data_IF_118537596814
#
_entry.id   IF_118537596814
#
_cell.length_a   1.000
_cell.length_b   1.000
_cell.length_c   1.000
_cell.angle_alpha   90.00
_cell.angle_beta   90.00
_cell.angle_gamma   90.00
#
_symmetry.space_group_name_H-M   'P 1'
#
loop_
_entity.id
_entity.type
_entity.pdbx_description
1 polymer ?
#
# COMPACT_ATOMS: atom_id res chain seq x y z
N UNK A 1 10.18 -22.05 6.00
CA UNK A 1 11.20 -22.23 7.13
C UNK A 1 10.36 -21.66 8.45
N UNK A 2 9.80 -20.98 8.36
CA UNK A 2 9.27 -19.98 10.03
C UNK A 2 8.26 -20.74 10.45
N UNK A 3 7.13 -20.83 9.86
CA UNK A 3 5.93 -21.69 9.95
C UNK A 3 6.33 -23.16 10.41
N UNK A 4 7.14 -24.06 9.69
CA UNK A 4 7.84 -25.28 9.86
C UNK A 4 8.23 -25.42 11.31
N UNK A 5 8.99 -24.74 11.72
CA UNK A 5 9.66 -24.77 13.50
C UNK A 5 8.54 -24.46 14.31
N UNK A 6 7.46 -23.32 14.04
CA UNK A 6 6.53 -23.40 14.83
C UNK A 6 5.46 -24.47 14.90
N UNK A 7 5.42 -25.46 14.02
CA UNK A 7 4.46 -26.71 13.72
C UNK A 7 6.06 -27.77 14.36
N UNK A 8 6.47 -27.42 14.41
CA UNK A 8 7.35 -28.83 15.50
C UNK A 8 7.81 -28.45 16.98
N UNK A 9 8.09 -27.27 17.36
CA UNK A 9 7.94 -26.72 18.57
C UNK A 9 6.01 -27.17 19.25
N UNK A 10 5.23 -27.16 18.82
CA UNK A 10 3.89 -27.57 18.92
C UNK A 10 3.80 -29.04 18.27
N UNK A 11 4.41 -29.96 18.13
CA UNK A 11 4.31 -31.10 17.55
C UNK A 11 2.95 -31.25 16.56
N UNK A 12 2.65 -30.51 15.83
CA UNK A 12 1.32 -30.40 14.80
C UNK A 12 1.87 -30.54 13.17
N UNK A 13 1.13 -31.21 12.51
CA UNK A 13 1.35 -31.25 11.07
C UNK A 13 1.92 -29.99 10.50
N UNK A 14 3.10 -30.56 9.63
CA UNK A 14 3.90 -29.02 9.22
C UNK A 14 3.05 -29.31 7.60
N UNK A 15 3.23 -27.63 6.71
CA UNK A 15 2.68 -27.70 6.10
C UNK A 15 3.70 -28.18 4.78
N UNK A 16 2.90 -28.46 3.81
CA UNK A 16 4.02 -29.46 2.92
C UNK A 16 4.86 -27.95 1.75
N UNK A 17 6.17 -28.14 1.22
CA UNK A 17 6.95 -26.73 0.86
C UNK A 17 6.37 -26.05 0.42
N UNK A 18 5.18 -26.53 -0.85
CA UNK A 18 4.56 -25.72 -2.07
C UNK A 18 3.67 -24.90 -1.28
N UNK A 19 3.02 -25.06 -0.16
CA UNK A 19 2.10 -24.20 0.29
C UNK A 19 2.22 -22.81 0.58
N UNK A 20 1.17 -22.26 0.30
CA UNK A 20 1.13 -20.88 0.35
C UNK A 20 0.29 -20.67 1.22
N UNK A 21 -1.10 -21.29 1.72
CA UNK A 21 -1.23 -21.08 3.19
C UNK A 21 -1.39 -22.57 3.91
N UNK A 22 -1.44 -21.80 5.40
CA UNK A 22 -1.92 -23.25 6.68
C UNK A 22 -2.87 -22.47 7.70
N UNK A 23 -3.37 -23.38 8.40
CA UNK A 23 -4.55 -23.41 9.33
C UNK A 23 -4.53 -24.35 10.23
N UNK A 24 -4.23 -24.09 11.58
CA UNK A 24 -3.69 -25.57 12.29
C UNK A 24 -4.02 -24.74 13.82
N UNK A 25 -4.60 -25.54 14.60
CA UNK A 25 -4.60 -25.19 16.00
C UNK A 25 -3.46 -25.89 16.76
N UNK A 26 -3.05 -24.83 17.53
CA UNK A 26 -2.06 -24.96 18.33
C UNK A 26 -2.32 -25.11 20.26
N UNK A 27 -3.36 -25.43 20.25
CA UNK A 27 -3.65 -25.92 21.58
C UNK A 27 -4.14 -24.75 22.31
N UNK A 28 -3.42 -23.71 22.39
CA UNK A 28 -3.44 -22.55 22.81
C UNK A 28 -4.26 -20.95 21.91
N UNK A 29 -4.13 -21.26 20.97
CA UNK A 29 -3.99 -20.33 19.79
C UNK A 29 -4.49 -21.02 17.96
N UNK A 30 -5.19 -20.66 17.33
CA UNK A 30 -5.67 -21.18 15.97
C UNK A 30 -4.03 -20.15 15.14
N UNK A 31 -3.65 -21.02 14.41
CA UNK A 31 -3.16 -20.08 13.41
C UNK A 31 -3.45 -19.57 11.80
N UNK A 32 -3.84 -18.77 11.67
CA UNK A 32 -4.06 -18.82 9.55
C UNK A 32 -2.71 -18.06 9.39
N UNK A 33 -1.99 -18.80 8.31
CA UNK A 33 -0.84 -18.00 7.74
C UNK A 33 -1.17 -18.28 6.41
N UNK A 34 -0.83 -17.36 5.59
CA UNK A 34 -1.04 -16.98 4.24
C UNK A 34 -0.11 -16.60 3.49
N UNK A 35 0.64 -16.82 1.87
CA UNK A 35 1.65 -16.57 1.62
C UNK A 35 1.47 -15.45 0.37
N UNK A 36 1.88 -14.57 0.55
CA UNK A 36 1.16 -13.33 -1.02
C UNK A 36 2.59 -13.60 -1.31
N UNK A 37 2.61 -12.56 -2.97
CA UNK A 37 3.52 -12.15 -3.90
C UNK A 37 4.85 -10.97 -2.93
N UNK A 38 3.97 -10.11 -1.97
CA UNK A 38 4.93 -9.33 -1.65
C UNK A 38 4.93 -9.50 -0.21
N UNK A 39 4.00 -10.25 0.55
CA UNK A 39 3.87 -10.14 2.12
C UNK A 39 3.14 -11.52 2.10
N UNK A 40 3.19 -12.18 4.00
CA UNK A 40 2.51 -12.83 4.26
C UNK A 40 1.75 -12.14 5.59
N UNK A 41 0.67 -13.44 5.61
CA UNK A 41 -0.25 -12.79 6.94
C UNK A 41 -0.17 -14.12 7.58
N UNK A 42 0.07 -13.67 9.52
CA UNK A 42 -0.02 -14.40 10.39
C UNK A 42 -1.39 -13.82 11.33
N UNK A 43 -2.35 -14.55 10.92
CA UNK A 43 -3.84 -13.99 11.76
C UNK A 43 -3.81 -15.45 12.88
N UNK A 44 -3.17 -15.07 14.24
CA UNK A 44 -3.12 -15.84 15.35
C UNK A 44 -5.06 -14.94 15.87
N UNK A 45 -5.57 -16.51 16.01
CA UNK A 45 -7.14 -16.37 16.76
C UNK A 45 -6.97 -17.01 18.31
N UNK A 46 -7.76 -16.00 19.11
CA UNK A 46 -7.16 -16.67 20.41
C UNK A 46 -8.84 -16.59 21.01
N UNK A 47 -9.89 -17.87 21.34
CA UNK A 47 -10.82 -17.17 21.34
C UNK A 47 -10.55 -16.85 23.37
N UNK A 48 -11.89 -16.69 24.23
CA UNK A 48 -11.92 -16.39 25.46
C UNK A 48 -11.05 -15.10 25.91
N UNK A 49 -10.33 -14.66 25.35
CA UNK A 49 -9.46 -13.58 26.17
C UNK A 49 -9.50 -12.37 26.12
N UNK A 50 -9.52 -11.31 27.04
CA UNK A 50 -10.28 -10.10 27.23
C UNK A 50 -9.34 -9.57 26.22
N UNK A 51 -10.85 -8.70 25.84
CA UNK A 51 -10.27 -7.63 24.62
C UNK A 51 -9.05 -6.78 24.78
N UNK A 52 -8.12 -6.75 23.72
CA UNK A 52 -7.20 -5.76 23.66
C UNK A 52 -6.13 -6.05 24.56
N UNK A 53 -6.21 -7.43 25.20
CA UNK A 53 -5.43 -7.50 26.21
C UNK A 53 -3.65 -7.78 25.94
N UNK A 54 -3.05 -7.49 26.28
CA UNK A 54 -1.20 -8.59 25.84
C UNK A 54 -1.39 -10.22 25.58
N UNK A 55 -2.52 -10.79 26.48
CA UNK A 55 -2.55 -11.87 26.72
C UNK A 55 -2.95 -12.75 24.86
N UNK A 56 -3.50 -11.64 24.39
CA UNK A 56 -3.88 -12.86 22.45
C UNK A 56 -2.29 -13.68 22.12
N UNK A 57 -1.18 -13.04 22.60
CA UNK A 57 -0.06 -13.29 21.68
C UNK A 57 0.62 -14.38 22.95
N UNK A 58 0.09 -14.32 24.22
CA UNK A 58 1.23 -14.81 25.92
C UNK A 58 1.52 -16.38 24.97
N UNK A 59 0.61 -17.29 24.18
CA UNK A 59 0.40 -18.55 23.88
C UNK A 59 1.80 -18.98 22.87
N UNK A 60 1.64 -17.64 21.91
CA UNK A 60 2.79 -17.71 20.57
C UNK A 60 4.43 -17.31 21.37
N UNK A 61 5.35 -18.38 21.42
CA UNK A 61 6.45 -18.36 21.67
C UNK A 61 7.39 -16.97 21.23
N UNK A 62 7.85 -15.94 22.17
CA UNK A 62 8.28 -14.50 21.72
C UNK A 62 9.10 -14.80 21.24
N UNK A 63 10.04 -15.67 21.21
CA UNK A 63 11.74 -15.34 20.32
C UNK A 63 11.06 -15.90 18.88
N UNK A 64 10.12 -17.16 19.00
CA UNK A 64 9.45 -17.08 17.56
C UNK A 64 8.57 -15.92 16.64
N UNK A 65 8.39 -15.07 17.40
CA UNK A 65 7.74 -13.83 16.82
C UNK A 65 8.73 -12.77 16.23
N UNK A 66 9.77 -12.78 17.62
CA UNK A 66 10.96 -11.95 17.43
C UNK A 66 11.92 -11.87 15.90
N UNK A 67 12.42 -13.44 15.51
CA UNK A 67 12.84 -13.68 14.66
C UNK A 67 11.79 -14.02 13.20
N UNK A 68 10.64 -13.41 13.27
CA UNK A 68 9.50 -13.35 12.12
C UNK A 68 10.83 -12.83 10.81
N UNK A 69 10.38 -13.19 9.60
CA UNK A 69 11.98 -12.90 8.39
C UNK A 69 10.75 -11.58 8.00
N UNK A 70 11.24 -10.45 7.83
CA UNK A 70 10.99 -9.32 6.49
C UNK A 70 10.52 -8.25 7.87
N UNK A 71 9.68 -7.35 7.13
CA UNK A 71 9.44 -5.93 8.28
C UNK A 71 8.27 -6.13 8.70
N UNK A 72 7.84 -5.31 9.74
CA UNK A 72 6.33 -5.94 10.15
C UNK A 72 5.77 -4.33 9.17
N UNK A 73 4.74 -4.45 8.39
CA UNK A 73 4.19 -3.57 7.69
C UNK A 73 2.73 -3.02 8.52
N UNK A 74 2.26 -4.12 8.60
CA UNK A 74 0.72 -4.13 9.84
C UNK A 74 0.91 -4.87 10.97
N UNK A 75 0.13 -4.54 12.03
CA UNK A 75 -0.06 -5.12 13.56
C UNK A 75 -1.40 -4.93 13.53
N UNK A 76 -2.82 -5.62 13.38
CA UNK A 76 -4.30 -5.24 14.30
C UNK A 76 -4.67 -6.54 15.02
N UNK A 77 -4.90 -5.49 16.06
CA UNK A 77 -5.81 -6.63 17.22
C UNK A 77 -7.33 -6.05 16.73
N UNK A 78 -7.86 -7.54 16.55
CA UNK A 78 -9.32 -7.61 16.62
C UNK A 78 -10.20 -8.03 17.19
N UNK A 79 -11.58 -7.12 17.76
CA UNK A 79 -12.18 -8.18 18.53
C UNK A 79 -13.33 -8.58 18.18
N UNK A 80 -13.51 -9.50 18.12
CA UNK A 80 -15.44 -10.31 17.93
C UNK A 80 -16.19 -10.29 18.82
N UNK A 81 -16.80 -9.40 19.31
CA UNK A 81 -17.66 -9.55 20.15
C UNK A 81 -19.44 -9.58 19.64
N UNK A 82 -20.21 -10.43 20.50
CA UNK A 82 -21.68 -10.76 20.53
C UNK A 82 -22.56 -9.72 21.06
N UNK A 83 -21.75 -9.18 21.84
CA UNK A 83 -22.52 -7.40 22.69
C UNK A 83 -22.32 -6.39 21.88
N UNK A 84 -22.77 -5.68 22.14
CA UNK A 84 -22.77 -4.01 21.73
C UNK A 84 -22.00 -3.29 22.53
N UNK A 85 -20.62 -2.80 22.59
CA UNK A 85 -19.92 -1.87 22.99
C UNK A 85 -20.46 -0.58 23.56
N UNK A 86 -20.76 -0.18 24.77
CA UNK A 86 -20.67 1.17 25.26
C UNK A 86 -19.80 1.90 24.44
N UNK A 87 -20.55 3.28 24.75
CA UNK A 87 -19.26 4.32 24.42
C UNK A 87 -18.17 4.76 25.46
N UNK A 88 -18.43 3.75 26.82
CA UNK A 88 -17.31 3.84 27.90
C UNK A 88 -16.46 3.18 27.50
N UNK A 89 -16.63 2.06 27.00
CA UNK A 89 -15.97 0.59 26.70
C UNK A 89 -15.12 1.05 25.51
N UNK A 90 -16.24 1.82 23.99
CA UNK A 90 -15.28 2.38 23.11
C UNK A 90 -14.25 3.34 23.13
N UNK A 91 -14.83 4.44 24.22
CA UNK A 91 -13.23 5.08 24.90
C UNK A 91 -12.39 4.46 24.92
N UNK A 92 -12.20 3.63 26.29
CA UNK A 92 -11.01 2.97 26.71
C UNK A 92 -10.67 2.16 25.55
N UNK A 93 -11.19 1.19 24.78
CA UNK A 93 -10.74 0.13 24.01
C UNK A 93 -10.10 0.55 22.63
N UNK A 94 -10.04 2.39 22.72
CA UNK A 94 -9.90 3.01 21.51
C UNK A 94 -8.83 4.16 22.17
N UNK A 95 -8.32 4.15 23.37
CA UNK A 95 -7.16 5.33 24.57
C UNK A 95 -8.18 6.21 24.13
N UNK A 96 -9.52 7.06 23.79
CA UNK A 96 -9.59 8.47 24.00
C UNK A 96 -9.73 8.60 22.39
N UNK A 97 -9.24 7.85 21.51
CA UNK A 97 -8.74 8.55 19.65
C UNK A 97 -10.47 8.23 19.02
N UNK A 98 -10.55 9.01 18.40
CA UNK A 98 -11.63 8.85 17.43
C UNK A 98 -11.74 7.74 16.59
N UNK A 99 -12.95 7.16 16.66
CA UNK A 99 -13.19 6.17 15.90
C UNK A 99 -14.04 6.57 14.63
N UNK A 100 -14.30 6.05 13.75
CA UNK A 100 -15.00 5.68 12.70
C UNK A 100 -16.09 4.39 12.83
N UNK A 101 -16.82 4.62 12.29
CA UNK A 101 -17.75 3.22 12.64
C UNK A 101 -19.33 2.83 11.77
N UNK A 102 -19.48 1.62 11.44
CA UNK A 102 -20.43 1.52 10.62
C UNK A 102 -21.25 0.27 10.64
N UNK A 103 -22.73 0.20 10.56
CA UNK A 103 -23.57 -0.71 10.34
C UNK A 103 -22.71 -1.78 9.20
N UNK A 104 -22.89 -3.40 8.98
CA UNK A 104 -22.19 -4.01 7.84
C UNK A 104 -23.14 -4.93 7.98
N UNK A 105 -23.07 -5.80 6.48
CA UNK A 105 -23.96 -6.64 6.14
C UNK A 105 -25.55 -6.83 6.18
N UNK A 106 -25.81 -5.51 5.84
CA UNK A 106 -27.37 -5.61 6.21
C UNK A 106 -27.59 -5.26 7.78
N UNK A 107 -27.12 -4.59 8.44
CA UNK A 107 -27.23 -4.44 9.53
C UNK A 107 -27.29 -5.62 10.87
N UNK A 108 -26.58 -6.54 10.13
CA UNK A 108 -26.02 -8.16 11.16
C UNK A 108 -24.82 -7.97 11.49
N UNK A 109 -24.31 -6.87 11.41
CA UNK A 109 -22.85 -6.44 12.39
C UNK A 109 -22.51 -5.15 12.25
N UNK A 110 -21.75 -4.50 13.32
CA UNK A 110 -21.38 -3.27 13.54
C UNK A 110 -19.60 -3.26 13.72
N UNK A 111 -18.99 -2.11 13.16
CA UNK A 111 -17.83 -2.14 13.03
C UNK A 111 -17.03 -0.86 13.56
N UNK A 112 -16.22 -0.81 14.62
CA UNK A 112 -15.17 0.43 14.95
C UNK A 112 -13.81 0.25 15.04
N UNK A 113 -13.09 1.19 14.08
CA UNK A 113 -11.83 1.53 14.01
C UNK A 113 -11.18 2.95 14.49
N UNK A 114 -10.38 3.16 14.71
CA UNK A 114 -9.52 4.56 14.29
C UNK A 114 -8.48 4.69 13.43
N UNK A 115 -8.34 3.40 12.81
CA UNK A 115 -7.30 3.07 11.41
C UNK A 115 -5.60 4.34 12.55
N UNK A 116 -5.40 3.94 13.48
CA UNK A 116 -4.40 4.20 13.80
C UNK A 116 -3.74 3.35 15.17
N UNK A 117 -2.34 3.41 15.08
CA UNK A 117 -1.86 2.47 16.22
C UNK A 117 -2.14 3.03 17.51
N UNK A 118 -2.00 2.13 18.47
CA UNK A 118 -2.39 2.48 19.66
C UNK A 118 -1.35 2.26 20.68
N UNK A 119 -1.08 2.48 21.84
CA UNK A 119 0.54 2.74 22.95
C UNK A 119 0.78 0.68 22.75
N UNK A 120 -0.15 -0.37 22.22
CA UNK A 120 0.92 -1.27 22.18
C UNK A 120 1.32 -1.53 20.92
N UNK A 121 1.23 -0.50 20.19
CA UNK A 121 1.48 -1.03 18.55
C UNK A 121 1.11 -1.62 17.45
N UNK A 122 -0.25 -1.89 17.70
CA UNK A 122 -1.29 -2.29 17.31
C UNK A 122 -2.47 -1.05 16.61
N UNK A 123 -2.86 -1.24 15.32
CA UNK A 123 -4.33 -1.19 15.15
C UNK A 123 -5.23 -1.96 15.98
N UNK A 124 -6.47 -0.92 15.91
CA UNK A 124 -7.89 -2.03 16.94
C UNK A 124 -9.02 -1.57 15.91
N UNK A 125 -9.76 -2.93 16.23
CA UNK A 125 -10.71 -3.28 15.22
C UNK A 125 -11.63 -3.59 16.57
N UNK A 126 -12.94 -3.26 16.30
CA UNK A 126 -14.05 -4.00 17.11
C UNK A 126 -15.27 -4.46 16.18
N UNK A 127 -15.51 -5.84 16.06
CA UNK A 127 -16.73 -6.42 15.49
C UNK A 127 -17.63 -6.86 16.24
N UNK A 128 -19.20 -5.89 16.15
CA UNK A 128 -20.14 -7.08 17.21
C UNK A 128 -21.13 -7.44 16.29
N UNK A 129 -21.06 -8.62 16.43
CA UNK A 129 -22.23 -9.24 15.49
C UNK A 129 -23.52 -9.62 16.25
N UNK A 130 -24.46 -9.17 15.44
CA UNK A 130 -25.74 -9.35 15.78
C UNK A 130 -26.48 -9.94 14.43
N UNK A 131 -25.82 -11.13 13.95
CA UNK A 131 -27.11 -11.87 13.79
C UNK A 131 -26.31 -12.61 12.26
N UNK A 132 -25.02 -12.68 12.51
CA UNK A 132 -24.17 -13.30 11.14
C UNK A 132 -24.27 -15.02 11.71
N UNK A 133 -24.41 -15.45 10.94
CA UNK A 133 -23.50 -17.07 10.97
C UNK A 133 -22.20 -17.23 11.60
N UNK A 134 -21.64 -17.99 11.93
CA UNK A 134 -20.04 -18.60 12.00
C UNK A 134 -19.20 -18.38 10.56
N UNK A 135 -20.07 -18.95 9.90
CA UNK A 135 -19.16 -18.57 8.15
C UNK A 135 -18.94 -17.30 7.92
N UNK A 136 -19.83 -16.75 8.17
CA UNK A 136 -20.30 -14.76 7.60
C UNK A 136 -19.01 -13.58 8.51
N UNK A 137 -19.42 -14.45 10.55
CA UNK A 137 -18.46 -13.66 10.96
C UNK A 137 -17.24 -13.94 10.62
N UNK A 138 -16.43 -14.99 10.21
CA UNK A 138 -15.03 -14.98 9.37
C UNK A 138 -14.98 -14.70 8.07
N UNK A 139 -15.50 -14.21 7.28
CA UNK A 139 -15.68 -13.76 6.13
C UNK A 139 -15.27 -12.08 6.95
N UNK A 140 -16.00 -11.71 7.51
CA UNK A 140 -16.30 -10.59 8.03
C UNK A 140 -14.71 -10.06 8.39
N UNK A 141 -14.51 -11.06 9.54
CA UNK A 141 -13.36 -10.84 10.01
C UNK A 141 -11.81 -10.52 8.69
N UNK A 142 -11.68 -11.41 8.52
CA UNK A 142 -11.12 -11.34 7.04
C UNK A 142 -10.64 -10.52 6.36
N UNK A 143 -12.08 -9.44 5.98
CA UNK A 143 -12.38 -8.65 5.16
C UNK A 143 -11.82 -7.79 5.86
N UNK A 144 -11.93 -6.93 7.04
CA UNK A 144 -11.59 -6.51 7.98
C UNK A 144 -9.93 -6.22 8.09
N UNK A 145 -9.39 -7.81 8.19
CA UNK A 145 -7.95 -7.56 8.37
C UNK A 145 -7.29 -7.48 6.82
N UNK A 146 -7.76 -7.69 5.12
CA UNK A 146 -7.89 -7.33 4.15
C UNK A 146 -7.63 -6.25 3.87
N UNK A 147 -8.65 -5.03 4.58
CA UNK A 147 -8.93 -3.63 4.10
C UNK A 147 -8.03 -3.12 4.96
N UNK A 148 -7.32 -3.20 5.98
CA UNK A 148 -6.30 -2.92 6.83
C UNK A 148 -5.08 -2.74 6.24
N UNK A 149 -4.60 -4.32 5.88
CA UNK A 149 -3.48 -4.60 5.10
C UNK A 149 -3.29 -3.65 3.28
N UNK A 150 -4.00 -4.04 2.81
CA UNK A 150 -4.14 -3.16 1.63
C UNK A 150 -4.19 -1.66 1.45
N UNK A 151 -4.63 -1.00 2.53
CA UNK A 151 -4.88 0.44 3.15
C UNK A 151 -3.30 0.34 3.12
N UNK A 152 -2.54 0.30 3.93
CA UNK A 152 -1.07 0.06 4.32
C UNK A 152 -0.56 -0.21 3.51
N UNK A 153 -0.65 -1.22 2.67
CA UNK A 153 0.60 -1.72 1.19
C UNK A 153 -0.01 -0.63 0.07
N UNK A 154 -1.26 -0.37 -0.24
CA UNK A 154 -1.43 1.06 -1.00
C UNK A 154 -0.54 2.65 -0.61
N UNK A 155 -0.03 2.79 0.55
CA UNK A 155 0.24 3.47 1.09
C UNK A 155 2.26 3.81 1.07
N UNK A 156 2.41 2.60 0.74
CA UNK A 156 3.46 2.33 1.08
C UNK A 156 4.50 3.23 -0.33
N UNK A 157 3.84 3.19 -1.69
CA UNK A 157 4.40 4.67 -2.66
C UNK A 157 4.55 5.78 -2.42
N UNK A 158 4.02 6.50 -1.20
CA UNK A 158 3.66 7.30 -0.87
C UNK A 158 4.79 8.46 -0.68
N UNK A 159 5.84 7.63 0.24
CA UNK A 159 6.91 8.46 0.34
C UNK A 159 8.03 8.16 -0.79
N UNK A 160 7.85 6.93 -1.55
CA UNK A 160 8.76 7.26 -2.56
C UNK A 160 8.40 7.88 -4.23
N UNK A 161 6.77 8.81 -3.81
CA UNK A 161 6.64 9.53 -4.88
C UNK A 161 6.78 10.71 -4.46
N UNK A 162 6.86 11.64 -2.92
CA UNK A 162 7.04 12.41 -2.35
C UNK A 162 8.70 12.15 -2.60
N UNK A 163 9.67 11.91 -2.14
CA UNK A 163 10.90 12.16 -3.03
C UNK A 163 10.90 12.57 -4.53
N UNK A 164 10.43 11.72 -5.17
CA UNK A 164 10.44 11.68 -6.87
C UNK A 164 10.27 12.58 -7.35
N UNK A 165 8.83 13.42 -6.43
CA UNK A 165 8.32 15.05 -6.37
C UNK A 165 9.88 15.99 -7.03
N UNK A 166 10.22 15.42 -5.44
CA UNK A 166 11.26 16.41 -5.61
C UNK A 166 12.74 16.19 -6.64
N UNK A 167 12.82 15.40 -7.01
CA UNK A 167 13.63 14.92 -8.07
C UNK A 167 13.17 15.31 -9.33
N UNK A 168 12.64 15.41 -9.61
CA UNK A 168 11.98 15.60 -11.14
C UNK A 168 12.12 16.96 -11.02
N UNK A 169 11.96 17.99 -10.08
CA UNK A 169 11.98 19.28 -10.87
C UNK A 169 13.45 20.04 -11.13
N UNK A 170 14.72 19.54 -10.92
CA UNK A 170 15.94 19.68 -11.62
C UNK A 170 16.12 18.88 -13.50
N UNK A 171 15.00 17.99 -13.07
CA UNK A 171 14.86 17.57 -15.02
C UNK A 171 14.47 18.01 -15.49
N UNK A 172 12.62 18.51 -14.96
CA UNK A 172 12.06 19.54 -16.04
C UNK A 172 13.00 21.15 -16.09
N UNK A 173 13.27 21.20 -15.15
CA UNK A 173 14.39 22.34 -15.31
C UNK A 173 15.26 22.38 -16.50
N UNK A 174 16.24 21.61 -16.73
CA UNK A 174 16.99 20.81 -17.48
C UNK A 174 16.73 20.69 -18.90
N UNK A 175 15.19 20.30 -18.75
CA UNK A 175 14.64 19.80 -20.59
C UNK A 175 14.59 21.06 -20.74
N UNK A 176 14.00 22.26 -19.51
CA UNK A 176 13.54 23.61 -20.64
C UNK A 176 14.35 24.13 -20.67
N UNK A 177 16.05 24.21 -20.10
CA UNK A 177 17.11 24.91 -20.50
C UNK A 177 17.67 24.06 -21.95
N UNK A 178 17.72 22.91 -22.47
CA UNK A 178 17.83 22.26 -23.19
C UNK A 178 17.33 23.05 -24.39
N UNK A 179 15.38 22.54 -24.37
CA UNK A 179 14.65 23.26 -25.31
C UNK A 179 14.95 24.85 -26.35
N UNK A 180 15.27 25.60 -24.83
CA UNK A 180 15.48 26.93 -25.09
C UNK A 180 16.76 26.83 -26.16
N UNK A 181 18.05 26.15 -25.54
CA UNK A 181 19.37 26.35 -25.88
C UNK A 181 18.97 25.89 -28.08
N UNK A 182 17.93 25.03 -27.90
CA UNK A 182 17.90 24.22 -29.08
C UNK A 182 17.29 25.83 -30.29
N UNK A 183 16.49 26.33 -29.14
CA UNK A 183 15.74 27.38 -30.53
C UNK A 183 16.53 28.36 -30.33
N UNK A 184 17.14 28.84 -29.83
CA UNK A 184 18.83 29.62 -30.09
C UNK A 184 19.71 29.71 -30.42
N UNK A 185 19.25 28.25 -31.71
CA UNK A 185 20.86 28.02 -31.88
C UNK A 185 21.34 28.57 -33.14
N UNK A 186 21.58 30.00 -33.25
CA UNK A 186 22.26 30.38 -34.39
C UNK A 186 23.59 30.32 -34.20
N UNK A 187 24.55 30.03 -33.57
CA UNK A 187 25.88 29.60 -34.30
C UNK A 187 26.83 28.85 -32.69
N UNK A 188 26.36 28.42 -31.42
CA UNK A 188 27.90 28.39 -30.50
C UNK A 188 27.99 26.63 -30.07
N UNK A 189 26.71 26.40 -29.58
CA UNK A 189 26.19 24.86 -29.56
C UNK A 189 26.33 24.20 -29.98
N UNK A 190 27.28 23.23 -30.15
CA UNK A 190 27.58 21.41 -30.98
C UNK A 190 26.28 20.95 -30.74
N UNK A 191 25.27 20.66 -31.52
CA UNK A 191 24.13 19.73 -31.91
C UNK A 191 24.40 18.49 -31.37
N UNK A 192 25.48 17.74 -31.16
CA UNK A 192 26.08 16.95 -30.82
C UNK A 192 25.99 16.66 -29.02
N UNK A 193 26.19 18.01 -28.69
CA UNK A 193 26.40 18.25 -27.17
C UNK A 193 25.30 18.16 -26.48
N UNK A 194 24.32 18.61 -27.39
CA UNK A 194 22.80 18.97 -27.33
C UNK A 194 22.34 17.43 -27.05
N UNK A 195 22.28 16.62 -27.90
CA UNK A 195 21.95 15.45 -28.22
C UNK A 195 22.67 14.41 -26.87
N UNK A 196 23.99 14.09 -26.82
CA UNK A 196 24.26 13.60 -25.72
C UNK A 196 23.66 14.39 -24.02
N UNK A 197 23.52 15.67 -23.57
CA UNK A 197 22.86 16.05 -22.76
C UNK A 197 21.14 15.39 -22.44
N UNK A 198 20.58 15.27 -23.58
CA UNK A 198 19.42 14.61 -23.64
C UNK A 198 19.41 13.07 -23.50
N UNK A 199 20.46 12.28 -23.84
CA UNK A 199 20.47 11.27 -24.05
C UNK A 199 20.67 10.72 -22.10
N UNK A 200 21.71 11.69 -21.40
CA UNK A 200 21.66 11.28 -19.99
C UNK A 200 20.43 11.85 -19.61
N UNK A 201 19.57 12.69 -20.02
CA UNK A 201 18.53 12.95 -19.63
C UNK A 201 17.55 11.76 -19.32
N UNK A 202 17.28 11.47 -20.73
CA UNK A 202 16.33 10.38 -20.79
C UNK A 202 16.59 9.32 -20.14
N UNK A 203 18.41 8.98 -20.10
CA UNK A 203 18.67 7.48 -19.34
C UNK A 203 18.55 7.86 -17.55
N UNK A 204 18.67 9.51 -17.20
CA UNK A 204 18.23 9.32 -15.61
C UNK A 204 16.79 9.31 -15.50
N UNK A 205 15.64 9.71 -16.17
CA UNK A 205 14.06 9.49 -16.44
C UNK A 205 13.78 8.24 -16.63
N UNK A 206 14.28 7.60 -17.42
CA UNK A 206 14.31 5.90 -17.59
C UNK A 206 14.81 4.98 -16.28
N UNK A 207 15.43 5.36 -15.75
CA UNK A 207 16.19 4.88 -14.26
C UNK A 207 15.05 5.21 -13.36
N UNK A 208 14.47 6.45 -13.26
CA UNK A 208 13.57 6.74 -12.23
C UNK A 208 12.47 6.24 -12.38
N UNK A 209 11.55 5.64 -14.09
CA UNK A 209 10.69 5.14 -14.23
C UNK A 209 10.76 3.35 -13.58
N UNK A 210 11.98 2.75 -14.47
CA UNK A 210 12.19 1.45 -13.54
C UNK A 210 11.86 1.44 -12.17
N UNK A 211 12.49 2.33 -11.45
CA UNK A 211 12.38 2.13 -9.86
C UNK A 211 11.21 2.54 -8.83
N UNK A 212 10.50 3.08 -9.82
CA UNK A 212 8.99 3.37 -9.26
C UNK A 212 7.90 2.43 -9.79
N UNK A 213 7.84 2.44 -11.54
CA UNK A 213 6.65 1.72 -11.78
C UNK A 213 6.49 0.67 -10.99
N UNK A 214 6.85 -0.50 -10.68
CA UNK A 214 6.43 -1.54 -9.64
C UNK A 214 5.53 -1.31 -8.67
N UNK A 215 6.40 -0.01 -7.60
CA UNK A 215 5.49 -0.08 -6.75
C UNK A 215 3.99 1.47 -6.66
N UNK A 216 4.25 2.21 -8.06
CA UNK A 216 3.06 3.02 -8.21
C UNK A 216 1.97 1.84 -8.94
N UNK A 217 2.62 0.87 -9.80
CA UNK A 217 1.08 0.12 -10.31
C UNK A 217 0.46 -1.14 -9.23
N UNK A 218 1.64 -1.37 -8.28
CA UNK A 218 1.33 -2.29 -6.86
C UNK A 218 0.24 -1.48 -5.78
N UNK A 219 0.65 0.24 -5.65
CA UNK A 219 -0.16 0.80 -4.68
C UNK A 219 -1.74 1.32 -5.69
N UNK A 220 -1.61 0.86 -6.76
CA UNK A 220 -2.59 1.28 -7.61
C UNK A 220 -3.82 -0.14 -7.28
N UNK A 221 -3.37 -1.02 -7.27
CA UNK A 221 -4.12 -2.24 -7.40
C UNK A 221 -4.25 -2.50 -6.12
N UNK A 222 -3.79 -2.12 -4.94
CA UNK A 222 -3.91 -2.33 -3.75
C UNK A 222 -5.07 -1.38 -3.39
N UNK A 223 -5.25 0.01 -3.66
CA UNK A 223 -6.04 0.54 -3.48
C UNK A 223 -7.48 0.14 -4.13
N UNK A 224 -7.74 -0.13 -5.64
CA UNK A 224 -8.96 -0.64 -5.58
C UNK A 224 -9.12 -2.18 -5.01
N UNK A 225 -8.49 -2.71 -4.17
CA UNK A 225 -8.71 -4.09 -3.44
C UNK A 225 -9.45 -3.35 -2.03
N UNK A 226 -8.75 -2.71 -1.80
CA UNK A 226 -9.75 -1.77 -0.38
C UNK A 226 -10.86 -0.78 -1.36
N UNK A 227 -11.07 -0.52 -2.30
CA UNK A 227 -12.39 0.37 -2.76
C UNK A 227 -13.67 -1.11 -3.05
N UNK A 228 -12.95 -2.58 -2.76
CA UNK A 228 -13.25 -3.74 -3.02
C UNK A 228 -14.14 -4.15 -2.17
N UNK A 229 -12.94 -4.08 -1.24
CA UNK A 229 -13.56 -4.92 0.34
C UNK A 229 -14.39 -3.43 1.12
N UNK A 230 -14.70 -2.41 0.75
CA UNK A 230 -15.81 -1.16 1.05
C UNK A 230 -16.68 -1.48 0.49
N UNK A 231 -16.93 -1.96 -0.77
CA UNK A 231 -18.48 -2.44 -0.88
C UNK A 231 -18.56 -3.58 -1.10
N UNK A 232 -18.02 -4.79 -0.77
CA UNK A 232 -18.18 -6.06 -0.57
C UNK A 232 -18.59 -6.11 1.78
N UNK A 233 -18.37 -4.94 2.26
CA UNK A 233 -19.42 -4.74 3.16
C UNK A 233 -20.20 -4.27 3.70
N UNK A 234 -21.04 -3.59 2.65
CA UNK A 234 -22.16 -3.22 2.49
C UNK A 234 -22.36 -2.36 3.48
N UNK A 235 -21.82 -1.35 3.89
CA UNK A 235 -21.65 -0.21 4.70
C UNK A 235 -23.07 0.56 4.65
N UNK A 236 -23.23 0.65 6.06
CA UNK A 236 -24.21 2.03 6.26
C UNK A 236 -23.95 2.78 7.26
N UNK A 237 -24.57 4.06 7.25
CA UNK A 237 -23.92 4.87 8.38
C UNK A 237 -24.31 4.72 10.19
N UNK A 238 -23.56 4.60 10.93
CA UNK A 238 -24.52 5.18 12.22
C UNK A 238 -24.37 6.65 12.49
N UNK A 239 -25.30 6.83 12.91
CA UNK A 239 -25.76 8.49 13.20
C UNK A 239 -24.70 9.24 14.13
N UNK A 240 -23.80 10.41 13.69
CA UNK A 240 -23.10 11.21 14.63
C UNK A 240 -21.44 10.62 14.39
N UNK A 241 -21.35 9.60 13.67
CA UNK A 241 -20.23 8.62 13.87
C UNK A 241 -20.02 8.83 11.90
N UNK A 242 -18.44 9.35 11.42
CA UNK A 242 -17.84 9.24 10.42
C UNK A 242 -17.66 7.81 9.33
N UNK A 243 -18.40 7.07 8.91
CA UNK A 243 -18.49 6.00 8.06
C UNK A 243 -16.47 5.58 8.25
N UNK A 244 -16.49 3.97 7.85
CA UNK A 244 -15.16 3.11 7.19
C UNK A 244 -14.60 4.18 5.89
N UNK A 245 -15.68 4.42 5.19
CA UNK A 245 -15.45 4.33 3.86
C UNK A 245 -15.21 5.81 3.61
N UNK A 246 -15.68 6.90 4.33
CA UNK A 246 -15.62 8.51 4.49
C UNK A 246 -13.91 8.63 4.84
N UNK A 247 -14.19 7.89 5.76
CA UNK A 247 -12.23 8.20 6.12
C UNK A 247 -11.49 7.66 5.45
N UNK A 248 -11.66 6.66 5.15
CA UNK A 248 -10.39 6.16 3.76
C UNK A 248 -10.47 7.12 2.70
N UNK A 249 -11.44 7.21 1.97
CA UNK A 249 -11.57 7.95 0.52
C UNK A 249 -11.03 9.37 1.02
N UNK A 250 -10.88 10.11 2.47
CA UNK A 250 -10.63 11.66 2.47
C UNK A 250 -8.88 11.34 3.17
N UNK A 251 -8.85 10.13 3.10
CA UNK A 251 -7.16 10.14 3.67
C UNK A 251 -6.51 9.15 3.07
N UNK A 252 -6.91 7.91 2.19
CA UNK A 252 -6.09 7.43 0.97
C UNK A 252 -6.06 7.61 -0.14
N UNK A 253 -7.09 8.59 -0.86
CA UNK A 253 -7.48 9.21 -2.18
C UNK A 253 -6.22 10.02 -2.65
N UNK A 254 -5.93 11.28 -1.60
CA UNK A 254 -5.21 12.13 -1.71
C UNK A 254 -3.24 11.44 -1.93
N UNK A 255 -3.23 10.51 -1.30
CA UNK A 255 -1.95 10.08 -1.17
C UNK A 255 -2.08 9.04 -2.60
N UNK A 256 -2.85 8.24 -3.13
CA UNK A 256 -2.26 7.64 -4.73
C UNK A 256 -2.76 8.60 -5.69
N UNK A 257 -3.41 10.01 -5.51
CA UNK A 257 -3.72 10.97 -6.34
C UNK A 257 -2.12 11.50 -6.79
N UNK A 258 -1.44 11.60 -5.54
CA UNK A 258 0.11 12.14 -5.07
C UNK A 258 1.06 10.99 -6.16
N UNK A 259 0.98 9.79 -5.94
CA UNK A 259 1.51 8.62 -6.76
C UNK A 259 1.43 8.63 -8.26
N UNK A 260 0.00 8.84 -8.88
CA UNK A 260 -0.26 8.77 -9.52
C UNK A 260 0.05 10.08 -11.05
N UNK A 261 -0.06 11.24 -9.87
CA UNK A 261 0.82 12.21 -10.66
C UNK A 261 2.30 12.44 -11.20
N UNK A 262 2.92 11.76 -9.63
CA UNK A 262 4.56 11.33 -10.05
C UNK A 262 4.64 10.69 -11.12
N UNK A 263 3.83 9.92 -11.50
CA UNK A 263 4.21 8.52 -12.66
C UNK A 263 3.46 9.25 -13.74
N UNK A 264 2.67 10.20 -13.74
CA UNK A 264 1.99 11.14 -15.41
C UNK A 264 3.64 12.22 -15.88
N UNK A 265 3.89 12.45 -14.76
CA UNK A 265 5.24 13.48 -14.41
C UNK A 265 6.03 13.01 -15.01
N UNK A 266 6.52 11.68 -14.95
CA UNK A 266 7.41 10.89 -15.24
C UNK A 266 7.84 10.41 -16.83
N UNK A 267 5.84 10.21 -16.96
CA UNK A 267 5.37 9.48 -18.66
C UNK A 267 5.88 11.22 -19.37
N UNK A 268 5.17 11.77 -18.85
CA UNK A 268 5.08 13.39 -19.76
C UNK A 268 6.63 13.79 -20.51
N UNK A 269 7.33 13.71 -19.24
CA UNK A 269 8.97 13.77 -19.51
C UNK A 269 9.86 13.12 -20.37
N UNK A 270 9.40 11.58 -20.30
CA UNK A 270 10.00 10.52 -21.21
C UNK A 270 9.76 11.16 -22.48
N UNK A 271 8.15 11.36 -22.77
CA UNK A 271 7.89 11.85 -23.60
C UNK A 271 8.55 12.83 -24.62
N UNK A 272 8.52 14.06 -23.62
CA UNK A 272 8.96 15.28 -24.09
C UNK A 272 10.22 15.46 -24.44
N UNK A 273 11.19 14.53 -23.80
CA UNK A 273 12.68 14.49 -24.28
C UNK A 273 12.66 13.54 -26.06
N UNK A 274 11.92 12.35 -25.77
CA UNK A 274 11.91 11.55 -26.55
C UNK A 274 11.82 12.44 -27.94
N UNK A 275 10.31 13.30 -27.66
CA UNK A 275 10.18 14.18 -29.19
C UNK A 275 11.21 15.25 -29.43
N UNK A 276 11.94 15.98 -28.49
CA UNK A 276 13.30 16.83 -28.67
C UNK A 276 13.89 16.43 -29.30
N UNK A 277 14.74 14.65 -28.70
CA UNK A 277 15.98 14.62 -28.95
C UNK A 277 15.53 14.26 -30.83
N UNK A 278 14.16 13.94 -31.47
CA UNK A 278 14.15 13.49 -32.47
C UNK A 278 14.07 14.74 -33.58
N UNK A 279 12.94 15.74 -32.77
CA UNK A 279 13.16 17.42 -33.62
C UNK A 279 14.47 17.81 -34.12
N UNK A 280 15.61 17.35 -33.27
CA UNK A 280 17.09 17.49 -33.00
C UNK A 280 18.09 17.00 -34.14
N UNK A 281 17.76 15.44 -33.80
CA UNK A 281 18.17 14.86 -34.95
C UNK A 281 17.75 15.26 -36.13
N UNK A 282 16.35 15.10 -36.62
CA UNK A 282 16.55 15.96 -38.17
C UNK A 282 16.82 16.77 -38.46
N UNK A 283 16.53 17.66 -37.62
CA UNK A 283 17.15 19.32 -37.84
C UNK A 283 18.95 18.79 -38.01
N UNK A 284 19.66 18.12 -37.41
CA UNK A 284 21.29 17.53 -37.82
C UNK A 284 21.13 17.06 -39.28
N UNK A 285 20.35 15.90 -38.98
CA UNK A 285 20.26 15.41 -40.79
C UNK A 285 20.14 16.16 -42.02
N UNK A 286 19.20 17.24 -41.78
CA UNK A 286 18.89 18.27 -42.76
C UNK A 286 20.48 19.53 -43.06
N UNK A 287 21.00 19.62 -42.12
CA UNK A 287 22.33 20.45 -41.47
C UNK A 287 23.10 19.82 -42.67
N UNK A 288 23.64 18.34 -42.24
CA UNK A 288 24.80 17.98 -43.09
C UNK A 288 24.09 17.72 -44.55
N UNK A 289 23.25 17.25 -44.63
CA UNK A 289 22.28 17.71 -46.36
C UNK A 289 22.59 18.91 -46.57
N UNK A 290 22.39 19.94 -46.21
CA UNK A 290 22.71 21.38 -46.94
C UNK A 290 24.20 21.38 -47.11
N UNK A 291 24.92 20.92 -46.11
CA UNK A 291 26.37 20.87 -46.48
C UNK A 291 26.76 20.43 -47.79
N UNK A 292 26.29 18.97 -47.84
CA UNK A 292 26.96 18.41 -48.62
C UNK A 292 26.39 18.46 -50.30
N UNK A 293 25.27 19.28 -50.08
CA UNK A 293 24.87 20.05 -51.73
C UNK A 293 25.37 20.94 -51.79
N UNK A 294 26.44 21.70 -51.11
CA UNK A 294 27.31 22.77 -51.16
C UNK A 294 28.92 22.80 -51.82
N UNK A 295 29.26 21.04 -51.98
CA UNK A 295 30.45 20.80 -52.23
C UNK A 295 29.84 20.06 -53.42
#
# INVERSE_FOLDING_TARGET
HHIVDLCKRFSVPEPSPDSSCLYQDFGGFELRWERHTEFANFTFICPDVEAFSADALTFVPKDWLADMPGELVVAVNLVLTGEEPDEKKLYQWFEGQRVSGAWIADRKAQVWTAFKLHSDGFGRMVACNRGLTPYQAGRLVQRLFELETYRLMSLMSLPVARKMSHELGPIEDSLATLNQSISDIGAEKDERVLLQELSLLAAEVERHRSNTNFRFSASVAYHDLVRDRLNQLREEPIDGMQSLREFLERRLTPGIKTCNSVRDRLEDLSWRILRTTSMLRTRVDLSIQAQNQHL
#
